data_IF_037138949557
#
_entry.id   IF_037138949557
#
_cell.length_a   1.000
_cell.length_b   1.000
_cell.length_c   1.000
_cell.angle_alpha   90.00
_cell.angle_beta   90.00
_cell.angle_gamma   90.00
#
_symmetry.space_group_name_H-M   'P 1'
#
loop_
_entity.id
_entity.type
_entity.pdbx_description
1 polymer ?
#
# COMPACT_ATOMS: atom_id res chain seq x y z
N UNK A 1 -1.56 40.40 -2.21
CA UNK A 1 -1.95 39.63 -3.04
C UNK A 1 -2.84 38.42 -1.74
N UNK A 2 -4.23 38.58 -1.65
CA UNK A 2 -4.92 38.21 -0.44
C UNK A 2 -4.92 36.56 -1.15
N UNK A 3 -4.41 35.72 -0.37
CA UNK A 3 -4.46 34.36 -0.84
C UNK A 3 -6.01 33.83 -0.71
N UNK A 4 -6.72 33.10 -1.89
CA UNK A 4 -7.92 32.55 -1.92
C UNK A 4 -7.79 31.63 -0.49
N UNK A 5 -8.82 31.85 0.47
CA UNK A 5 -9.12 30.92 1.30
C UNK A 5 -9.71 29.65 0.88
N UNK A 6 -9.00 28.89 1.74
CA UNK A 6 -8.96 27.42 0.95
C UNK A 6 -10.55 26.89 1.10
N UNK A 7 -11.26 27.14 0.26
CA UNK A 7 -13.46 26.52 0.70
C UNK A 7 -13.00 24.74 1.30
N UNK A 8 -11.94 24.17 0.73
CA UNK A 8 -11.83 22.61 1.14
C UNK A 8 -11.42 22.31 2.11
N UNK A 9 -11.86 21.03 2.82
CA UNK A 9 -11.65 20.37 4.03
C UNK A 9 -11.17 19.43 3.41
N UNK A 10 -9.57 19.72 3.50
CA UNK A 10 -8.45 18.49 2.92
C UNK A 10 -8.36 17.01 3.95
N UNK A 11 -8.81 17.26 5.14
CA UNK A 11 -8.93 16.03 6.09
C UNK A 11 -10.38 15.35 5.82
N UNK A 12 -11.45 16.02 5.54
CA UNK A 12 -13.05 15.58 5.35
C UNK A 12 -12.81 14.95 3.74
N UNK A 13 -12.13 15.38 3.02
CA UNK A 13 -12.03 15.06 1.39
C UNK A 13 -11.02 13.64 1.43
N UNK A 14 -9.96 13.64 2.24
CA UNK A 14 -9.10 12.48 2.30
C UNK A 14 -9.51 11.29 2.61
N UNK A 15 -10.22 11.92 3.64
CA UNK A 15 -10.88 10.17 4.63
C UNK A 15 -12.26 9.69 4.16
N UNK A 16 -12.96 10.50 3.46
CA UNK A 16 -14.32 10.01 2.62
C UNK A 16 -13.66 9.57 1.31
N UNK A 17 -12.68 9.89 0.33
CA UNK A 17 -11.98 8.66 -0.03
C UNK A 17 -11.34 7.66 0.30
N UNK A 18 -10.59 7.47 1.33
CA UNK A 18 -10.40 6.55 1.74
C UNK A 18 -11.72 5.16 2.71
N UNK A 19 -12.23 6.37 2.85
CA UNK A 19 -13.90 5.33 3.48
C UNK A 19 -14.34 4.59 2.11
N UNK A 20 -14.74 5.22 0.97
CA UNK A 20 -15.05 4.87 -0.30
C UNK A 20 -13.93 4.13 -0.63
N UNK A 21 -12.57 3.72 -0.85
CA UNK A 21 -11.64 2.86 -1.30
C UNK A 21 -12.01 1.57 -0.15
N UNK A 22 -12.19 1.62 1.54
CA UNK A 22 -12.38 0.33 1.85
C UNK A 22 -13.67 -0.18 1.58
N UNK A 23 -14.80 0.43 2.01
CA UNK A 23 -15.86 -0.04 1.69
C UNK A 23 -16.14 -0.57 -0.21
N UNK A 24 -15.30 -0.14 -1.50
CA UNK A 24 -15.52 -0.89 -2.60
C UNK A 24 -14.52 -2.25 -2.93
N UNK A 25 -13.81 -1.96 -1.94
CA UNK A 25 -12.84 -3.71 -1.71
C UNK A 25 -13.48 -4.83 -0.93
N UNK A 26 -14.19 -4.17 0.08
CA UNK A 26 -15.10 -4.72 0.91
C UNK A 26 -16.31 -5.49 -0.18
N UNK A 27 -17.04 -4.33 -0.69
CA UNK A 27 -17.98 -5.12 -1.64
C UNK A 27 -17.40 -6.22 -2.40
N UNK A 28 -16.28 -5.93 -3.27
CA UNK A 28 -15.75 -6.56 -4.51
C UNK A 28 -15.13 -8.09 -4.06
N UNK A 29 -14.39 -8.02 -2.93
CA UNK A 29 -13.30 -8.98 -2.41
C UNK A 29 -14.03 -9.60 -1.00
N UNK A 30 -15.05 -9.03 -0.34
CA UNK A 30 -15.41 -9.49 1.25
C UNK A 30 -16.64 -10.07 1.00
N UNK A 31 -17.31 -9.71 0.17
CA UNK A 31 -18.95 -9.92 -0.16
C UNK A 31 -19.94 -8.81 0.90
N UNK A 32 -19.39 -7.71 1.34
CA UNK A 32 -19.47 -6.39 2.43
C UNK A 32 -19.24 -6.80 3.92
N UNK A 33 -18.99 -8.19 3.76
CA UNK A 33 -18.68 -8.71 5.03
C UNK A 33 -17.88 -7.93 6.37
N UNK A 34 -17.20 -7.03 6.20
CA UNK A 34 -15.94 -6.66 6.65
C UNK A 34 -17.20 -5.74 7.26
N UNK A 35 -16.60 -5.51 8.78
CA UNK A 35 -17.49 -4.06 9.73
C UNK A 35 -16.99 -2.56 9.57
N UNK A 36 -17.43 -2.10 10.01
CA UNK A 36 -16.69 -0.29 10.28
C UNK A 36 -16.27 -0.29 11.36
N UNK A 37 -14.88 0.25 11.10
CA UNK A 37 -13.69 0.58 11.46
C UNK A 37 -13.19 1.57 11.62
N UNK A 38 -12.15 2.14 12.47
CA UNK A 38 -11.54 3.16 12.27
C UNK A 38 -10.43 2.94 11.11
N UNK A 39 -10.59 4.34 10.03
CA UNK A 39 -9.37 4.09 8.69
C UNK A 39 -8.85 4.77 9.50
N UNK A 40 -7.12 5.27 9.47
CA UNK A 40 -6.26 6.30 10.04
C UNK A 40 -5.07 6.03 9.13
N UNK A 41 -4.34 7.24 8.68
CA UNK A 41 -2.82 7.02 8.87
C UNK A 41 -1.92 7.78 9.76
N UNK A 42 -0.67 6.95 9.53
CA UNK A 42 -0.17 6.87 10.90
C UNK A 42 1.34 6.67 10.18
N UNK A 43 2.48 7.34 10.86
CA UNK A 43 3.61 7.01 10.17
C UNK A 43 4.76 5.81 11.11
N UNK A 44 4.45 4.90 10.75
CA UNK A 44 5.55 3.92 11.44
C UNK A 44 6.38 3.19 10.56
N UNK A 45 7.72 3.25 10.91
CA UNK A 45 8.64 3.35 10.46
C UNK A 45 8.85 1.86 9.96
N UNK A 46 9.59 1.45 8.33
CA UNK A 46 8.98 0.11 8.23
C UNK A 46 8.43 -0.63 7.68
N UNK A 47 6.82 -0.13 7.71
CA UNK A 47 5.56 -0.64 7.11
C UNK A 47 4.92 0.34 6.27
N UNK A 48 4.05 -0.67 5.43
CA UNK A 48 3.24 0.27 4.34
C UNK A 48 1.73 0.45 5.13
N UNK A 49 1.45 -0.64 5.78
CA UNK A 49 -0.05 -0.49 6.45
C UNK A 49 0.10 -0.98 7.56
N UNK A 50 -0.61 -1.36 8.97
CA UNK A 50 -1.03 -2.48 9.54
C UNK A 50 -2.44 -2.29 9.74
N UNK A 51 -2.83 -3.44 10.70
CA UNK A 51 -4.42 -3.83 11.33
C UNK A 51 -3.90 -3.39 12.44
N UNK A 52 -4.99 -3.25 13.52
CA UNK A 52 -4.77 -3.24 15.01
C UNK A 52 -6.27 -3.20 15.79
N UNK A 53 -6.27 -4.98 15.94
CA UNK A 53 -7.26 -5.02 16.83
C UNK A 53 -7.64 -4.56 17.81
N UNK A 54 -8.90 -4.02 18.16
CA UNK A 54 -10.00 -3.59 19.46
C UNK A 54 -8.71 -2.50 19.97
N UNK A 55 -8.64 -1.86 18.99
CA UNK A 55 -7.26 -0.70 19.20
C UNK A 55 -8.32 0.96 19.77
N UNK A 56 -9.36 0.61 19.93
CA UNK A 56 -10.24 1.92 19.81
C UNK A 56 -11.40 1.53 21.07
N UNK A 57 -12.11 2.29 22.15
CA UNK A 57 -13.13 2.27 23.16
C UNK A 57 -13.80 3.38 23.15
N UNK A 58 -14.97 3.25 22.71
CA UNK A 58 -15.85 3.82 23.05
C UNK A 58 -15.95 5.02 24.32
N UNK A 59 -16.39 5.95 24.30
CA UNK A 59 -16.72 6.82 25.74
C UNK A 59 -16.91 5.94 27.13
N UNK A 60 -18.14 4.94 26.59
CA UNK A 60 -18.87 4.28 27.72
C UNK A 60 -18.45 2.90 27.81
N UNK A 61 -17.38 2.62 27.21
CA UNK A 61 -16.68 1.50 27.63
C UNK A 61 -17.10 0.24 26.69
N UNK A 62 -18.52 0.08 26.37
CA UNK A 62 -18.97 -0.57 25.93
C UNK A 62 -19.07 -1.55 24.67
N UNK A 63 -18.43 -0.75 23.84
CA UNK A 63 -18.17 -0.88 22.06
C UNK A 63 -16.37 -0.89 21.85
N UNK A 64 -15.37 -1.88 21.57
CA UNK A 64 -14.61 -1.93 20.77
C UNK A 64 -14.60 -1.82 19.25
N UNK A 65 -13.98 -1.04 18.57
CA UNK A 65 -13.27 -1.33 17.19
C UNK A 65 -12.15 -1.58 16.83
N UNK A 66 -11.66 -1.85 15.63
CA UNK A 66 -10.20 -2.11 15.18
C UNK A 66 -10.12 -1.02 14.14
N UNK A 67 -8.79 -1.01 14.04
CA UNK A 67 -8.46 -0.09 13.30
C UNK A 67 -7.44 -0.86 11.64
N UNK A 68 -7.45 -0.14 10.78
CA UNK A 68 -6.78 -0.49 9.65
C UNK A 68 -6.32 1.36 9.69
N UNK A 69 -4.31 1.35 9.65
CA UNK A 69 -3.62 2.26 9.07
C UNK A 69 -2.41 2.70 8.22
N UNK A 70 -2.39 3.06 7.17
CA UNK A 70 -2.22 3.33 5.98
C UNK A 70 -0.43 4.44 6.22
N UNK A 71 0.49 3.75 6.33
CA UNK A 71 1.59 4.73 6.32
C UNK A 71 1.40 5.90 4.67
N UNK A 72 1.18 7.28 5.18
CA UNK A 72 1.46 8.23 4.11
C UNK A 72 2.48 8.66 3.40
N UNK A 73 3.88 8.20 3.92
CA UNK A 73 5.05 8.29 3.09
C UNK A 73 4.86 7.21 2.14
N UNK A 74 4.59 5.72 2.31
CA UNK A 74 4.91 5.00 1.49
C UNK A 74 3.42 5.52 0.30
N UNK A 75 2.47 5.89 0.27
CA UNK A 75 1.29 6.51 -0.55
C UNK A 75 2.54 7.36 -1.27
N UNK A 76 3.09 8.05 -1.45
CA UNK A 76 4.22 9.38 -2.13
C UNK A 76 5.07 8.10 -2.68
N UNK A 77 5.55 6.99 -2.11
CA UNK A 77 6.82 6.74 -3.53
C UNK A 77 6.41 5.31 -3.75
N UNK A 78 4.82 4.71 -4.29
CA UNK A 78 4.68 3.97 -5.05
C UNK A 78 3.78 4.17 -5.83
N UNK A 79 3.14 3.07 -6.82
CA UNK A 79 2.07 3.00 -7.58
C UNK A 79 0.90 3.14 -7.21
N UNK A 80 0.04 3.47 -6.98
CA UNK A 80 -1.57 3.60 -6.10
C UNK A 80 -2.16 2.25 -6.32
N UNK A 81 -1.62 1.33 -7.31
CA UNK A 81 -1.80 -0.60 -7.01
C UNK A 81 -1.76 -1.08 -6.04
N UNK A 82 -0.41 -0.78 -5.16
CA UNK A 82 0.48 -1.15 -4.27
C UNK A 82 -0.65 -0.42 -2.93
N UNK A 83 -0.85 0.76 -2.94
CA UNK A 83 -1.58 1.42 -1.80
C UNK A 83 -3.10 0.50 -1.58
N UNK A 84 -3.57 0.19 -2.93
CA UNK A 84 -4.86 -0.40 -2.91
C UNK A 84 -4.16 -1.83 -2.36
N UNK A 85 -3.48 -2.27 -2.69
CA UNK A 85 -2.93 -4.03 -2.01
C UNK A 85 -2.33 -3.82 -0.85
N UNK A 86 -2.02 -2.77 -0.58
CA UNK A 86 -1.93 -2.62 1.07
C UNK A 86 -3.12 -2.83 2.00
N UNK A 87 -4.51 -1.67 1.70
CA UNK A 87 -5.29 -2.08 1.93
C UNK A 87 -5.96 -3.43 2.50
N UNK A 88 -6.24 -3.70 1.52
CA UNK A 88 -6.70 -5.20 1.05
C UNK A 88 -6.08 -6.56 1.81
N UNK A 89 -4.28 -6.05 1.82
CA UNK A 89 -3.87 -6.98 2.57
C UNK A 89 -4.48 -6.84 4.31
N UNK A 90 -4.30 -5.78 5.09
CA UNK A 90 -5.21 -5.02 6.04
C UNK A 90 -6.60 -5.55 6.41
N UNK A 91 -7.19 -5.37 5.24
CA UNK A 91 -8.80 -6.15 5.20
C UNK A 91 -8.41 -7.88 5.19
N UNK A 92 -7.61 -8.22 4.84
CA UNK A 92 -7.62 -9.81 4.82
C UNK A 92 -7.08 -10.12 6.39
N UNK A 93 -6.41 -9.27 7.06
CA UNK A 93 -6.38 -9.54 8.43
C UNK A 93 -7.64 -9.23 8.94
N UNK A 94 -8.43 -7.96 9.24
CA UNK A 94 -9.66 -7.51 9.46
C UNK A 94 -10.43 -8.93 9.51
N UNK A 95 -10.68 -9.24 8.53
CA UNK A 95 -11.62 -10.30 7.92
C UNK A 95 -11.16 -12.03 9.11
N UNK A 96 -10.04 -11.65 9.21
CA UNK A 96 -9.46 -13.22 9.92
C UNK A 96 -9.80 -12.71 11.37
N UNK A 97 -9.28 -12.02 11.91
CA UNK A 97 -10.18 -11.41 13.03
C UNK A 97 -11.60 -11.49 13.91
N UNK A 98 -12.49 -11.70 12.74
CA UNK A 98 -13.37 -11.39 12.65
C UNK A 98 -14.36 -12.69 12.46
N UNK A 99 -13.80 -13.44 11.39
CA UNK A 99 -14.65 -14.25 11.14
C UNK A 99 -13.76 -15.74 10.91
N UNK A 100 -12.04 -15.72 11.56
CA UNK A 100 -11.40 -16.88 11.48
C UNK A 100 -10.46 -17.25 13.00
N UNK A 101 -9.45 -17.77 12.63
CA UNK A 101 -8.62 -18.16 13.46
C UNK A 101 -7.36 -17.43 13.32
N UNK A 102 -7.45 -15.87 14.03
CA UNK A 102 -5.63 -15.49 14.06
C UNK A 102 -4.98 -16.68 14.83
N UNK A 103 -3.57 -16.45 14.39
CA UNK A 103 -2.31 -17.17 15.13
C UNK A 103 -2.00 -16.54 15.91
N UNK A 104 -1.04 -16.30 16.67
CA UNK A 104 0.09 -15.51 17.96
C UNK A 104 0.25 -13.98 16.91
N UNK A 105 0.44 -12.82 17.94
CA UNK A 105 0.37 -11.66 16.81
C UNK A 105 1.01 -11.78 15.74
N UNK A 106 1.29 -11.15 14.82
CA UNK A 106 2.12 -10.97 13.63
C UNK A 106 2.10 -12.34 12.72
N UNK A 107 1.67 -13.51 12.89
CA UNK A 107 2.09 -14.78 12.45
C UNK A 107 0.76 -15.21 11.06
N UNK A 108 1.28 -14.78 10.15
CA UNK A 108 0.26 -15.22 9.12
C UNK A 108 0.46 -16.94 8.73
N UNK A 109 -1.00 -17.40 9.18
CA UNK A 109 -1.18 -18.46 8.79
C UNK A 109 -1.88 -19.06 7.72
N UNK A 110 -2.32 -20.57 7.42
CA UNK A 110 -2.55 -21.26 6.19
C UNK A 110 -4.02 -20.77 6.02
N UNK A 111 -5.25 -20.59 7.13
CA UNK A 111 -6.81 -19.43 6.81
C UNK A 111 -6.64 -18.36 6.04
N UNK A 112 -5.62 -17.45 6.57
CA UNK A 112 -5.20 -16.18 6.42
C UNK A 112 -4.42 -16.02 4.91
N UNK A 113 -3.66 -16.86 4.72
CA UNK A 113 -2.79 -17.09 3.29
C UNK A 113 -4.32 -17.65 2.16
N UNK A 114 -4.86 -19.01 2.42
CA UNK A 114 -5.80 -18.92 1.47
C UNK A 114 -6.66 -17.93 1.65
N UNK A 115 -7.28 -17.13 2.34
CA UNK A 115 -7.93 -15.80 2.11
C UNK A 115 -7.49 -14.83 1.13
N UNK A 116 -6.16 -14.87 0.88
CA UNK A 116 -5.54 -13.83 0.37
C UNK A 116 -5.68 -14.50 -0.97
N UNK A 117 -4.77 -15.62 -1.17
CA UNK A 117 -4.92 -15.68 -2.89
C UNK A 117 -6.81 -16.17 -3.26
N UNK A 118 -7.31 -16.30 -2.00
CA UNK A 118 -8.76 -16.15 -2.82
C UNK A 118 -9.18 -14.42 -3.24
N UNK A 119 -8.75 -13.76 -2.25
CA UNK A 119 -8.73 -12.62 -3.18
C UNK A 119 -7.94 -11.86 -4.07
N UNK A 120 -7.13 -12.74 -4.60
CA UNK A 120 -6.32 -12.27 -5.83
C UNK A 120 -5.37 -11.92 -5.29
N UNK A 121 -4.25 -12.25 -3.41
CA UNK A 121 -3.19 -11.83 -3.46
C UNK A 121 -2.32 -12.87 -3.23
N UNK A 122 -1.17 -12.79 -3.90
CA UNK A 122 -0.37 -14.27 -3.10
C UNK A 122 0.46 -13.90 -2.31
N UNK A 123 -0.05 -14.35 -1.00
CA UNK A 123 0.91 -14.41 0.29
C UNK A 123 2.82 -14.66 -0.30
N UNK A 124 3.61 -14.10 -0.43
CA UNK A 124 5.09 -15.03 0.26
C UNK A 124 6.03 -13.69 1.16
N UNK A 125 6.66 -14.78 1.65
CA UNK A 125 7.92 -14.52 2.69
C UNK A 125 9.07 -13.38 1.60
N UNK A 126 8.99 -13.07 0.38
CA UNK A 126 9.90 -12.14 -0.34
C UNK A 126 9.27 -11.47 -1.14
N UNK A 127 7.40 -10.99 -1.27
CA UNK A 127 7.20 -10.61 -1.79
C UNK A 127 7.06 -11.00 -3.23
N UNK A 128 7.90 -11.96 -4.18
CA UNK A 128 7.93 -12.30 -5.46
C UNK A 128 7.56 -13.85 -5.32
N UNK A 129 7.28 -14.43 -6.32
CA UNK A 129 7.18 -16.26 -6.71
C UNK A 129 8.52 -16.95 -5.82
N UNK A 130 7.94 -17.95 -5.46
CA UNK A 130 9.03 -19.15 -5.27
C UNK A 130 9.12 -18.65 -3.57
N UNK A 131 8.23 -17.36 -2.75
CA UNK A 131 8.28 -17.18 -1.23
C UNK A 131 7.32 -18.39 -0.83
N UNK A 132 7.89 -18.40 0.39
CA UNK A 132 6.92 -19.31 1.53
C UNK A 132 5.72 -18.35 1.42
N UNK A 133 4.27 -19.04 1.67
CA UNK A 133 2.97 -18.33 1.75
C UNK A 133 2.90 -17.84 3.29
N UNK A 134 3.41 -18.87 4.49
CA UNK A 134 3.04 -18.20 5.95
C UNK A 134 4.33 -18.04 6.55
N UNK A 135 4.23 -17.40 7.64
CA UNK A 135 5.16 -16.51 8.35
C UNK A 135 4.87 -15.45 9.00
N UNK A 136 5.93 -15.03 9.79
CA UNK A 136 5.77 -13.85 11.02
C UNK A 136 6.05 -12.66 10.44
N UNK A 137 6.48 -12.56 9.10
CA UNK A 137 6.91 -11.45 8.60
C UNK A 137 6.65 -11.66 7.05
N UNK A 138 5.16 -11.24 6.69
CA UNK A 138 5.03 -11.18 4.81
C UNK A 138 4.53 -10.42 4.23
N UNK A 139 5.11 -10.71 2.98
CA UNK A 139 4.95 -9.62 1.81
C UNK A 139 3.95 -10.31 1.15
N UNK A 140 3.61 -10.14 0.11
CA UNK A 140 2.13 -10.46 -1.29
C UNK A 140 2.74 -9.96 -2.35
N UNK A 141 2.08 -10.48 -3.59
CA UNK A 141 1.76 -9.68 -4.63
C UNK A 141 0.65 -10.15 -5.50
N UNK A 142 0.26 -9.79 -6.66
CA UNK A 142 -0.89 -9.50 -7.36
C UNK A 142 -1.31 -10.95 -8.14
N UNK A 143 -2.13 -11.29 -8.05
CA UNK A 143 -2.31 -12.72 -8.61
C UNK A 143 -2.70 -11.89 -10.01
N UNK A 144 -2.09 -12.12 -11.18
CA UNK A 144 -2.73 -11.99 -12.44
C UNK A 144 -3.92 -12.64 -13.20
N UNK A 145 -4.36 -12.25 -13.44
CA UNK A 145 -5.87 -11.87 -13.72
C UNK A 145 -6.83 -12.61 -12.53
N UNK A 146 -6.42 -11.93 -11.03
CA UNK A 146 -6.92 -12.12 -9.59
C UNK A 146 -7.93 -11.54 -9.64
N UNK A 147 -8.71 -11.47 -8.68
CA UNK A 147 -10.12 -10.88 -8.13
C UNK A 147 -9.31 -9.43 -7.76
N UNK A 148 -8.37 -9.18 -7.04
CA UNK A 148 -8.15 -8.01 -6.72
C UNK A 148 -7.59 -7.10 -8.29
N UNK A 149 -6.50 -8.24 -9.00
CA UNK A 149 -6.32 -6.95 -10.08
C UNK A 149 -7.40 -6.42 -10.84
N UNK A 150 -8.71 -7.48 -11.32
CA UNK A 150 -9.83 -6.94 -11.80
C UNK A 150 -10.74 -5.53 -11.38
N UNK A 151 -10.68 -6.03 -9.70
CA UNK A 151 -11.28 -4.98 -8.82
C UNK A 151 -10.60 -3.78 -8.59
N UNK A 152 -9.34 -3.82 -9.05
CA UNK A 152 -8.24 -2.22 -9.16
C UNK A 152 -8.50 -1.91 -10.30
N UNK A 153 -8.54 -2.86 -11.53
CA UNK A 153 -8.69 -2.11 -12.98
C UNK A 153 -10.48 -1.60 -12.88
N UNK A 154 -11.14 -2.07 -12.29
CA UNK A 154 -12.73 -1.45 -12.37
C UNK A 154 -13.16 -0.71 -11.01
N UNK A 155 -11.96 -0.52 -10.82
CA UNK A 155 -11.82 1.00 -10.01
C UNK A 155 -12.23 2.10 -10.58
N UNK A 156 -13.57 2.83 -9.90
CA UNK A 156 -13.69 4.37 -10.20
C UNK A 156 -12.62 5.33 -10.74
N UNK A 157 -11.94 5.94 -11.59
CA UNK A 157 -11.16 6.68 -11.63
C UNK A 157 -10.96 7.98 -11.12
N UNK A 158 -12.58 8.56 -9.91
CA UNK A 158 -12.50 9.38 -9.43
C UNK A 158 -11.83 8.92 -7.60
N UNK A 159 -12.13 7.61 -7.30
CA UNK A 159 -11.46 7.22 -6.54
C UNK A 159 -10.47 6.82 -6.55
N UNK A 160 -9.83 7.86 -5.48
CA UNK A 160 -8.36 7.85 -5.41
C UNK A 160 -8.37 8.48 -4.01
N UNK A 161 -6.97 8.59 -3.72
CA UNK A 161 -6.49 9.31 -2.37
C UNK A 161 -5.85 10.73 -3.11
N UNK A 162 -6.40 11.66 -2.73
CA UNK A 162 -6.33 13.38 -3.32
C UNK A 162 -5.03 14.00 -2.68
N UNK A 163 -4.62 13.44 -1.54
CA UNK A 163 -3.31 14.48 -0.65
C UNK A 163 -2.19 13.12 -0.42
N UNK A 164 -0.92 13.41 -0.90
CA UNK A 164 -0.17 12.61 -0.53
C UNK A 164 0.64 13.82 0.18
N UNK A 165 1.72 13.13 1.15
CA UNK A 165 2.39 13.60 1.83
C UNK A 165 3.98 14.13 1.05
N UNK A 166 4.51 14.97 1.59
CA UNK A 166 5.70 15.86 0.68
C UNK A 166 6.60 15.49 0.68
N UNK A 167 7.14 14.62 1.93
CA UNK A 167 7.77 13.98 2.75
C UNK A 167 9.09 13.01 2.07
N UNK A 168 8.80 13.51 0.23
CA UNK A 168 9.43 12.05 -0.76
C UNK A 168 10.77 13.33 -1.12
N UNK A 169 10.66 14.84 -0.92
CA UNK A 169 11.55 15.34 -1.29
C UNK A 169 12.81 15.54 0.41
N UNK A 170 12.26 15.11 1.20
CA UNK A 170 13.39 15.08 1.74
C UNK A 170 14.48 14.04 2.98
N UNK A 171 14.50 13.08 1.61
CA UNK A 171 15.43 11.67 2.11
C UNK A 171 16.44 11.75 0.89
N UNK A 172 16.75 12.74 0.60
CA UNK A 172 18.19 13.32 0.04
C UNK A 172 19.13 14.25 0.97
N UNK A 173 18.93 14.15 2.17
CA UNK A 173 19.94 14.81 2.97
C UNK A 173 19.93 14.48 4.59
N UNK A 174 20.75 13.14 4.81
CA UNK A 174 21.49 13.07 5.77
C UNK A 174 21.60 11.64 5.96
N UNK A 175 22.73 10.84 5.40
CA UNK A 175 23.44 9.63 6.23
C UNK A 175 24.05 10.34 7.59
N UNK A 176 23.84 9.35 8.61
CA UNK A 176 24.18 9.39 9.91
C UNK A 176 23.08 9.00 11.19
N UNK A 177 23.17 7.45 11.07
CA UNK A 177 23.23 6.98 12.70
C UNK A 177 23.11 4.99 12.54
N UNK A 178 24.05 4.19 13.03
CA UNK A 178 23.48 2.96 12.85
C UNK A 178 22.63 2.03 14.04
N UNK A 179 21.90 1.21 12.85
CA UNK A 179 21.58 0.35 13.93
C UNK A 179 20.73 -0.52 13.22
N UNK A 180 20.71 -2.00 13.36
CA UNK A 180 19.68 -3.07 12.68
C UNK A 180 19.76 -3.32 10.95
N UNK A 181 19.86 -4.24 10.35
CA UNK A 181 19.25 -4.74 9.13
C UNK A 181 18.19 -4.50 8.58
N UNK A 182 18.51 -3.25 7.67
CA UNK A 182 17.22 -2.46 7.02
C UNK A 182 16.38 -3.55 5.67
N UNK A 183 15.61 -3.70 6.56
CA UNK A 183 15.20 -4.44 4.77
C UNK A 183 15.47 -3.98 3.35
N UNK A 184 15.40 -5.13 2.44
CA UNK A 184 16.12 -4.97 1.44
C UNK A 184 15.39 -3.44 0.37
N UNK A 185 16.69 -2.41 0.41
CA UNK A 185 15.90 -0.81 0.03
C UNK A 185 16.13 -1.43 -1.61
N UNK A 186 14.14 -1.56 -1.74
CA UNK A 186 13.60 -1.56 -3.04
C UNK A 186 14.45 -0.26 -3.58
N UNK A 187 15.17 -0.06 -4.60
CA UNK A 187 15.37 0.57 -5.35
C UNK A 187 14.79 1.86 -5.51
N UNK A 188 14.50 2.84 -4.94
CA UNK A 188 13.38 4.01 -5.29
C UNK A 188 13.38 4.68 -6.58
N UNK A 189 14.77 4.70 -7.27
CA UNK A 189 15.49 5.54 -8.08
C UNK A 189 16.02 4.13 -9.16
N UNK A 190 15.00 3.72 -10.58
CA UNK A 190 16.91 3.06 -10.93
C UNK A 190 16.68 4.16 -11.95
N UNK A 191 18.22 3.83 -12.94
CA UNK A 191 19.08 4.50 -13.56
C UNK A 191 18.63 3.86 -15.09
N UNK A 192 17.87 4.74 -15.93
CA UNK A 192 17.61 4.75 -17.20
C UNK A 192 18.69 5.46 -17.93
N UNK A 193 19.13 5.00 -18.93
CA UNK A 193 20.34 5.57 -19.78
C UNK A 193 19.69 5.55 -21.36
N UNK A 194 19.98 6.20 -22.04
CA UNK A 194 19.51 6.34 -23.55
C UNK A 194 21.33 5.38 -24.55
N UNK A 195 20.63 4.69 -25.07
CA UNK A 195 21.83 3.78 -25.75
C UNK A 195 22.49 4.97 -26.78
N UNK A 196 21.73 5.75 -27.25
CA UNK A 196 22.06 6.85 -28.57
C UNK A 196 22.95 7.78 -27.91
N UNK A 197 22.01 8.47 -26.87
CA UNK A 197 23.33 9.82 -26.76
C UNK A 197 23.76 9.74 -24.82
N UNK A 198 23.68 7.94 -24.53
CA UNK A 198 23.76 8.37 -22.56
C UNK A 198 23.25 9.41 -22.13
N UNK A 199 22.08 10.03 -22.37
CA UNK A 199 21.26 10.96 -21.28
C UNK A 199 20.53 10.24 -20.32
N UNK A 200 21.13 10.31 -18.98
CA UNK A 200 21.05 9.40 -17.78
C UNK A 200 18.95 10.13 -17.03
N UNK A 201 18.69 9.21 -17.13
CA UNK A 201 17.27 9.76 -16.18
C UNK A 201 16.77 8.48 -14.93
N UNK A 202 16.55 9.27 -13.96
CA UNK A 202 16.31 8.55 -12.79
C UNK A 202 14.69 8.27 -12.48
N UNK A 203 14.48 7.24 -12.32
CA UNK A 203 12.73 7.34 -11.87
C UNK A 203 12.64 5.84 -11.38
N UNK A 204 11.46 6.05 -11.35
CA UNK A 204 11.00 4.48 -10.59
C UNK A 204 11.02 3.32 -11.34
N UNK A 205 10.99 2.29 -10.70
CA UNK A 205 11.36 0.60 -11.40
C UNK A 205 9.93 0.73 -11.92
N UNK A 206 10.55 0.07 -13.26
CA UNK A 206 9.20 -0.06 -14.42
C UNK A 206 8.62 1.16 -15.29
N UNK A 207 9.59 2.22 -15.23
CA UNK A 207 8.82 3.26 -16.15
C UNK A 207 9.34 3.17 -17.39
N UNK A 208 8.72 3.69 -18.74
CA UNK A 208 9.03 3.86 -19.91
C UNK A 208 9.32 5.16 -20.31
N UNK A 209 10.95 5.05 -20.54
CA UNK A 209 11.44 7.02 -20.80
C UNK A 209 11.98 6.78 -22.41
N UNK A 210 11.18 7.72 -23.07
CA UNK A 210 11.51 7.97 -24.47
C UNK A 210 12.91 9.20 -24.88
N UNK A 211 13.56 8.85 -25.42
CA UNK A 211 14.19 9.73 -26.30
C UNK A 211 13.89 10.22 -27.02
N UNK A 212 13.46 11.68 -27.49
CA UNK A 212 13.10 12.03 -28.56
C UNK A 212 14.54 12.21 -29.41
N UNK A 213 15.33 12.34 -29.14
CA UNK A 213 16.51 13.15 -30.09
C UNK A 213 17.05 11.53 -30.77
N UNK A 214 17.35 10.56 -29.85
CA UNK A 214 17.57 8.91 -30.51
C UNK A 214 16.66 8.51 -31.04
N UNK A 215 15.53 9.14 -31.07
CA UNK A 215 14.52 8.26 -31.63
C UNK A 215 13.97 6.46 -30.60
N UNK A 216 14.48 6.63 -29.31
CA UNK A 216 14.81 5.12 -28.85
C UNK A 216 14.58 5.16 -26.92
N UNK A 217 14.07 3.72 -26.19
CA UNK A 217 13.68 4.03 -25.15
C UNK A 217 14.77 3.47 -24.46
N UNK A 218 14.67 4.74 -23.53
CA UNK A 218 16.02 4.18 -22.67
C UNK A 218 15.69 2.95 -21.80
N UNK A 219 16.93 2.24 -21.50
CA UNK A 219 17.11 1.36 -20.99
C UNK A 219 17.37 1.00 -19.29
N UNK A 220 16.90 0.26 -18.77
CA UNK A 220 17.44 0.47 -16.94
C UNK A 220 18.77 -0.47 -16.70
N UNK A 221 19.71 0.46 -15.88
CA UNK A 221 21.15 0.08 -15.92
C UNK A 221 21.19 -0.56 -14.02
N UNK A 222 21.62 -1.65 -14.11
CA UNK A 222 21.56 -2.06 -12.33
C UNK A 222 22.75 -1.50 -11.76
#
# INVERSE_FOLDING_TARGET
MYSTIQKKEPTHEQYTKYQELYNYFNQQLFNSKLPCIILNFSRKANVAGFFAPNRWISLQGKNKTHEISINPTYIASVEFIEVCQTLVHEQAHLWQMVFGKPSRSGYHNKEWANKMENIGLMPSSTGQEGGKKVGQKMSDYVIKGGKFEKAFVDLPKDLTLPWISNEFDSVVSNDEDGSDPKPPKIKSKIKYSCPGCTLNVWGKPNIKVYCKSCESYLEPIE
#
